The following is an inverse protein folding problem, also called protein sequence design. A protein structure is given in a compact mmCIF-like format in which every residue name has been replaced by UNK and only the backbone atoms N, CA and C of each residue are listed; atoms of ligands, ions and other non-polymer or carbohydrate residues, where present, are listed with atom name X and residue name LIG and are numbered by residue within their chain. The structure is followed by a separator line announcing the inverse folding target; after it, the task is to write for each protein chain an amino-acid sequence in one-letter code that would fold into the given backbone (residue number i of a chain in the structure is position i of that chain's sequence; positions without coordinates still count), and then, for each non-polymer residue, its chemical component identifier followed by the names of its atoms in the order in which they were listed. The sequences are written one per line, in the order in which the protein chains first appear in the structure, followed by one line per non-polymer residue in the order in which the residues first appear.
data_IF_671739719529
#
_entry.id   IF_671739719529
#
_cell.length_a   1.000
_cell.length_b   1.000
_cell.length_c   1.000
_cell.angle_alpha   90.00
_cell.angle_beta   90.00
_cell.angle_gamma   90.00
#
_symmetry.space_group_name_H-M   'P 1'
#
loop_
_entity.id
_entity.type
_entity.pdbx_description
1 polymer ?
#
# COMPACT_ATOMS: atom_id res chain seq x y z
N UNK A 1 -25.16 19.67 16.22
CA UNK A 1 -23.80 19.31 16.22
C UNK A 1 -24.40 18.04 15.96
N UNK A 2 -25.42 17.09 16.34
CA UNK A 2 -25.61 15.60 15.75
C UNK A 2 -25.47 15.12 14.99
N UNK A 3 -26.09 15.97 13.68
CA UNK A 3 -26.09 15.95 11.86
C UNK A 3 -24.58 16.08 11.40
N UNK A 4 -23.72 17.13 11.61
CA UNK A 4 -22.43 17.11 11.29
C UNK A 4 -21.63 16.25 11.75
N UNK A 5 -21.89 15.40 12.98
CA UNK A 5 -20.89 14.55 12.97
C UNK A 5 -21.39 13.40 12.04
N UNK A 6 -22.81 13.09 11.92
CA UNK A 6 -23.07 11.85 11.47
C UNK A 6 -23.02 11.77 9.86
N UNK A 7 -23.06 13.34 9.52
CA UNK A 7 -22.57 13.62 8.03
C UNK A 7 -20.68 13.03 7.72
N UNK A 8 -19.50 13.75 8.83
CA UNK A 8 -18.25 13.32 8.85
C UNK A 8 -18.39 11.53 8.99
N UNK A 9 -18.84 11.05 9.61
CA UNK A 9 -19.03 9.37 9.90
C UNK A 9 -18.80 8.59 8.56
N UNK A 10 -19.96 9.80 8.08
CA UNK A 10 -20.75 8.64 6.44
C UNK A 10 -19.42 8.90 5.31
N UNK A 11 -18.86 9.95 5.49
CA UNK A 11 -17.51 10.50 4.44
C UNK A 11 -16.58 9.16 4.65
N UNK A 12 -16.13 9.68 6.09
CA UNK A 12 -14.77 8.83 6.85
C UNK A 12 -15.11 6.92 6.06
N UNK A 13 -16.54 6.68 6.43
CA UNK A 13 -16.52 5.26 6.02
C UNK A 13 -16.89 4.88 4.14
N UNK A 14 -16.98 6.53 3.77
CA UNK A 14 -17.15 5.82 2.19
C UNK A 14 -15.53 6.19 1.78
N UNK A 15 -14.94 6.74 2.27
CA UNK A 15 -13.32 6.89 2.04
C UNK A 15 -12.89 5.45 2.68
N UNK A 16 -13.04 5.10 3.25
CA UNK A 16 -12.45 3.48 3.88
C UNK A 16 -12.72 2.68 2.77
N UNK A 17 -14.33 2.90 2.13
CA UNK A 17 -14.43 1.89 1.68
C UNK A 17 -14.04 2.00 -0.06
N UNK A 18 -13.57 3.16 -0.58
CA UNK A 18 -13.22 3.30 -1.91
C UNK A 18 -11.50 3.27 -1.36
N UNK A 19 -11.03 3.31 -0.72
CA UNK A 19 -9.67 2.81 -0.44
C UNK A 19 -9.21 1.28 -0.31
N UNK A 20 -10.23 0.67 0.17
CA UNK A 20 -10.08 -0.47 -0.15
C UNK A 20 -10.58 -1.81 -1.58
N UNK A 21 -11.12 -0.84 -1.71
CA UNK A 21 -11.41 -1.24 -3.46
C UNK A 21 -9.83 -0.94 -4.34
N UNK A 22 -9.44 0.08 -3.86
CA UNK A 22 -8.62 0.44 -4.64
C UNK A 22 -7.45 -0.88 -4.53
N UNK A 23 -7.20 -0.63 -3.14
CA UNK A 23 -6.20 -1.82 -2.69
C UNK A 23 -6.34 -2.90 -3.39
N UNK A 24 -7.50 -4.21 -3.34
CA UNK A 24 -7.76 -5.19 -4.09
C UNK A 24 -7.13 -5.27 -5.39
N UNK A 25 -7.53 -4.36 -5.92
CA UNK A 25 -7.41 -3.90 -7.13
C UNK A 25 -5.98 -3.62 -7.57
N UNK A 26 -4.95 -3.14 -6.65
CA UNK A 26 -3.72 -3.52 -6.74
C UNK A 26 -3.37 -5.06 -6.62
N UNK A 27 -3.72 -5.27 -5.41
CA UNK A 27 -3.06 -7.15 -5.58
C UNK A 27 -3.47 -7.67 -6.57
N UNK A 28 -4.73 -8.03 -6.90
CA UNK A 28 -5.20 -8.41 -8.61
C UNK A 28 -4.19 -8.06 -9.94
N UNK A 29 -4.10 -6.50 -9.71
CA UNK A 29 -3.08 -6.43 -10.89
C UNK A 29 -1.76 -6.86 -10.76
N UNK A 30 -1.12 -7.05 -9.16
CA UNK A 30 0.44 -7.26 -9.12
C UNK A 30 0.46 -9.02 -9.68
N UNK A 31 -0.49 -9.66 -8.76
CA UNK A 31 -0.97 -11.06 -9.10
C UNK A 31 -1.21 -11.76 -10.29
N UNK A 32 -1.99 -10.65 -11.12
CA UNK A 32 -2.36 -11.11 -12.65
C UNK A 32 -0.72 -10.92 -13.54
N UNK A 33 -0.63 -9.52 -13.90
CA UNK A 33 0.21 -9.13 -14.23
C UNK A 33 1.77 -9.39 -14.12
N UNK A 34 2.50 -9.00 -12.87
CA UNK A 34 3.72 -10.00 -12.83
C UNK A 34 4.20 -10.66 -12.08
N UNK A 35 2.89 -11.77 -11.73
CA UNK A 35 3.09 -13.11 -10.99
C UNK A 35 2.77 -13.87 -12.20
N UNK A 36 1.67 -13.79 -12.82
CA UNK A 36 1.39 -14.42 -13.57
C UNK A 36 0.45 -15.51 -13.06
N UNK A 37 -0.81 -15.02 -12.02
CA UNK A 37 -1.31 -16.07 -11.27
C UNK A 37 -2.31 -15.99 -12.34
N UNK A 38 -3.22 -17.18 -12.19
CA UNK A 38 -4.74 -16.97 -12.58
C UNK A 38 -5.94 -16.15 -11.42
N UNK A 39 -6.54 -16.12 -12.40
CA UNK A 39 -7.47 -15.57 -10.88
C UNK A 39 -7.73 -16.52 -9.92
N UNK A 40 -8.03 -17.79 -10.52
CA UNK A 40 -8.83 -18.83 -9.84
C UNK A 40 -7.27 -19.12 -8.18
N UNK A 41 -6.01 -19.03 -9.10
CA UNK A 41 -4.85 -19.00 -8.11
C UNK A 41 -4.14 -18.08 -7.25
N UNK A 42 -4.85 -16.68 -7.61
CA UNK A 42 -4.78 -15.56 -7.25
C UNK A 42 -6.04 -15.58 -5.50
N UNK A 43 -7.04 -15.85 -5.74
CA UNK A 43 -8.08 -16.29 -4.86
C UNK A 43 -7.41 -17.73 -3.62
N UNK A 44 -6.61 -18.66 -4.32
CA UNK A 44 -6.29 -19.26 -3.63
C UNK A 44 -4.57 -19.50 -2.64
N UNK A 45 -4.26 -18.30 -3.14
CA UNK A 45 -2.62 -18.15 -2.60
C UNK A 45 -3.18 -17.37 -0.95
N UNK A 46 -2.20 -17.94 0.09
CA UNK A 46 -1.65 -17.27 0.87
C UNK A 46 -1.19 -15.94 0.84
N UNK A 47 -1.80 -14.76 1.60
CA UNK A 47 -1.24 -13.29 1.56
C UNK A 47 0.33 -13.34 1.64
N UNK A 48 1.14 -14.06 2.72
CA UNK A 48 2.39 -14.45 3.12
C UNK A 48 2.95 -14.99 1.71
N UNK A 49 2.59 -16.23 0.95
CA UNK A 49 2.99 -16.63 0.00
C UNK A 49 3.34 -15.16 -1.27
N UNK A 50 2.26 -14.90 -1.92
CA UNK A 50 2.02 -14.11 -2.71
C UNK A 50 3.24 -12.67 -2.46
N UNK A 51 3.30 -12.22 -1.20
CA UNK A 51 4.30 -11.33 -0.73
C UNK A 51 5.56 -11.51 -1.12
N UNK A 52 6.01 -12.82 -0.55
CA UNK A 52 6.96 -13.41 -1.00
C UNK A 52 7.58 -13.64 -2.72
N UNK A 53 6.48 -13.73 -3.03
CA UNK A 53 6.77 -14.15 -4.67
C UNK A 53 7.22 -12.71 -5.10
N UNK A 54 6.41 -11.28 -4.55
CA UNK A 54 6.21 -9.93 -4.92
C UNK A 54 7.37 -9.54 -4.60
N UNK A 55 8.38 -10.03 -3.29
CA UNK A 55 9.52 -9.67 -2.88
C UNK A 55 10.49 -10.02 -4.09
N UNK A 56 10.84 -11.25 -4.48
CA UNK A 56 11.64 -12.00 -5.55
C UNK A 56 11.18 -11.13 -6.75
N UNK A 57 10.13 -10.54 -7.40
CA UNK A 57 9.90 -9.92 -8.52
C UNK A 57 11.12 -8.90 -8.10
N UNK A 58 10.51 -7.82 -6.88
CA UNK A 58 11.41 -6.79 -6.79
C UNK A 58 13.03 -6.95 -6.69
N UNK A 59 13.56 -8.21 -6.04
CA UNK A 59 14.64 -8.42 -5.84
C UNK A 59 15.80 -8.43 -7.15
N UNK A 60 14.51 -8.90 -8.50
CA UNK A 60 15.45 -8.92 -9.77
C UNK A 60 15.34 -7.83 -10.45
N UNK A 61 14.22 -7.17 -10.62
CA UNK A 61 13.79 -6.22 -11.79
C UNK A 61 14.47 -4.50 -10.87
N UNK A 62 14.17 -4.48 -9.54
CA UNK A 62 14.45 -3.17 -9.22
C UNK A 62 14.49 -3.20 -7.62
N UNK A 63 16.19 -3.75 -7.70
CA UNK A 63 16.31 -4.31 -6.00
C UNK A 63 16.44 -3.22 -5.03
N UNK A 64 16.82 -1.85 -5.44
CA UNK A 64 16.82 -0.43 -5.01
C UNK A 64 15.65 -0.42 -4.27
N UNK A 65 13.94 -0.84 -4.81
CA UNK A 65 12.82 -0.53 -4.50
C UNK A 65 12.86 -1.06 -2.78
N UNK A 66 13.45 -2.20 -2.21
CA UNK A 66 13.44 -3.02 -0.91
C UNK A 66 14.51 -2.30 -0.37
N UNK A 67 15.65 -1.32 -0.39
CA UNK A 67 16.61 -1.03 0.32
C UNK A 67 15.75 0.61 0.24
N UNK A 68 15.06 0.63 1.54
CA UNK A 68 14.67 2.05 2.49
C UNK A 68 16.37 2.95 2.71
N UNK A 69 16.38 3.12 1.39
CA UNK A 69 17.37 4.20 1.41
C UNK A 69 16.80 5.78 1.31
N UNK A 70 15.76 5.93 2.40
CA UNK A 70 15.04 6.89 3.12
C UNK A 70 16.60 7.30 3.99
N UNK A 71 17.62 8.39 3.71
CA UNK A 71 18.01 8.84 4.28
C UNK A 71 17.03 9.55 5.77
N UNK A 72 17.23 9.11 6.76
CA UNK A 72 16.59 9.47 8.01
C UNK A 72 16.82 11.18 7.50
N UNK A 73 16.03 11.93 7.57
CA UNK A 73 16.29 13.53 7.37
C UNK A 73 16.36 13.73 8.60
N UNK A 74 17.90 13.74 9.48
CA UNK A 74 18.01 14.44 10.57
C UNK A 74 18.05 15.91 10.56
N UNK A 75 17.17 16.62 10.88
CA UNK A 75 16.64 18.01 10.86
C UNK A 75 17.69 18.36 12.51
N UNK A 76 18.69 19.28 11.98
CA UNK A 76 19.58 19.70 13.05
C UNK A 76 18.42 20.99 13.74
N UNK A 77 18.70 21.14 14.90
CA UNK A 77 18.29 22.56 15.61
C UNK A 77 17.85 23.84 14.79
N UNK A 78 19.16 24.00 13.91
CA UNK A 78 19.65 25.19 12.92
C UNK A 78 18.30 24.83 11.58
N UNK A 79 18.30 24.25 11.12
CA UNK A 79 17.86 23.85 9.99
C UNK A 79 15.97 23.74 10.67
N UNK A 80 15.67 23.74 11.76
CA UNK A 80 14.28 24.34 11.65
C UNK A 80 13.88 25.53 11.90
N UNK A 81 12.70 25.74 11.06
CA UNK A 81 12.29 27.37 11.19
C UNK A 81 11.39 28.01 12.14
N UNK A 82 11.84 27.60 13.56
CA UNK A 82 11.24 27.88 14.73
C UNK A 82 11.28 29.60 14.74
N UNK A 83 9.97 30.12 14.56
CA UNK A 83 9.64 31.23 14.59
C UNK A 83 8.35 31.28 15.31
#
# INVERSE_FOLDING_TARGET
EAEARKKVKNILTKNEESQSELDWDFYFYVGNTLLGLSMDDFWKITPAHFLKQFIMYLRYNNPDALHEQKPKQIYTLDQTPFL
#
